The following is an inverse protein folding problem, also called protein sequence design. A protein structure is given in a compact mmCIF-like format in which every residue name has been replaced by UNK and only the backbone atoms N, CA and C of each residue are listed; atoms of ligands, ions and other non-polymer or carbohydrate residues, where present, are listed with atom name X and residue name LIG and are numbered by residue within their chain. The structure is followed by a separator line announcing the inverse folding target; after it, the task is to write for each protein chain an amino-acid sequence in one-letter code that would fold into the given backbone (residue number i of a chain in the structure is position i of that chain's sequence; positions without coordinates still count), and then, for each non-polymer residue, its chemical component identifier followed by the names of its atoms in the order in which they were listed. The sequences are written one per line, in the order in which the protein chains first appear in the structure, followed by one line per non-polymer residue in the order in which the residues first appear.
data_IF_017896232387
#
_entry.id   IF_017896232387
#
_cell.length_a   1.000
_cell.length_b   1.000
_cell.length_c   1.000
_cell.angle_alpha   90.00
_cell.angle_beta   90.00
_cell.angle_gamma   90.00
#
_symmetry.space_group_name_H-M   'P 1'
#
loop_
_entity.id
_entity.type
_entity.pdbx_description
1 polymer ?
#
# COMPACT_ATOMS: atom_id res chain seq x y z
N UNK A 1 64.61 -29.54 10.27
CA UNK A 1 63.02 -29.46 10.73
C UNK A 1 62.04 -28.75 11.98
N UNK A 2 61.79 -27.73 11.99
CA UNK A 2 61.82 -26.89 12.78
C UNK A 2 60.48 -25.84 12.96
N UNK A 3 59.33 -26.42 13.08
CA UNK A 3 57.90 -25.50 12.95
C UNK A 3 58.01 -24.81 13.92
N UNK A 4 58.31 -23.34 13.34
CA UNK A 4 57.66 -21.96 13.82
C UNK A 4 55.96 -21.54 14.03
N UNK A 5 55.56 -21.96 15.01
CA UNK A 5 53.91 -21.89 15.30
C UNK A 5 54.12 -20.08 14.56
N UNK A 6 52.46 -20.21 13.48
CA UNK A 6 52.04 -18.45 13.29
C UNK A 6 51.43 -18.43 14.61
N UNK A 7 51.49 -17.00 15.23
CA UNK A 7 50.61 -16.01 16.35
C UNK A 7 49.20 -16.05 15.40
N UNK A 8 48.22 -16.59 15.99
CA UNK A 8 47.04 -16.38 15.92
C UNK A 8 47.04 -14.79 16.19
N UNK A 9 46.38 -14.25 14.87
CA UNK A 9 46.27 -12.67 14.66
C UNK A 9 44.66 -12.55 15.68
N UNK A 10 44.78 -12.39 17.00
CA UNK A 10 42.89 -11.97 17.31
C UNK A 10 42.71 -11.31 16.84
N UNK A 11 41.16 -11.81 15.72
CA UNK A 11 40.25 -10.68 15.20
C UNK A 11 39.98 -9.51 16.06
N UNK A 12 40.38 -8.70 16.29
CA UNK A 12 40.19 -7.45 16.91
C UNK A 12 38.89 -7.48 16.83
N UNK A 13 37.71 -6.99 17.48
CA UNK A 13 36.48 -7.05 17.32
C UNK A 13 36.27 -5.25 17.35
N UNK A 14 36.32 -5.12 15.66
CA UNK A 14 36.08 -3.61 15.08
C UNK A 14 34.60 -3.42 15.26
N UNK A 15 34.46 -2.91 16.97
CA UNK A 15 32.83 -2.44 17.17
C UNK A 15 32.25 -1.66 16.12
N UNK A 16 31.27 -1.63 15.37
CA UNK A 16 30.82 -0.41 14.50
C UNK A 16 30.76 0.53 15.38
N UNK A 17 30.69 2.12 14.38
CA UNK A 17 30.99 3.26 14.89
C UNK A 17 29.14 3.10 15.73
N UNK A 18 29.44 3.10 16.88
CA UNK A 18 27.82 3.42 17.70
C UNK A 18 27.40 4.75 17.07
N UNK A 19 26.23 4.98 16.10
CA UNK A 19 25.99 6.25 15.49
C UNK A 19 26.23 7.31 16.15
N UNK A 20 26.63 8.69 15.88
CA UNK A 20 26.85 10.07 17.07
C UNK A 20 25.67 10.23 16.91
N UNK A 21 24.44 9.75 17.88
CA UNK A 21 23.74 10.38 18.60
C UNK A 21 24.27 11.71 19.10
N UNK A 22 23.90 12.66 18.57
CA UNK A 22 24.72 14.39 19.47
C UNK A 22 23.68 14.56 20.23
N UNK A 23 23.89 14.29 21.97
CA UNK A 23 24.00 14.72 23.22
C UNK A 23 23.43 15.92 23.11
N UNK A 24 22.23 16.57 23.54
CA UNK A 24 22.62 17.98 23.48
C UNK A 24 21.69 19.12 22.70
N UNK A 25 21.29 18.57 21.55
CA UNK A 25 20.51 19.33 20.27
C UNK A 25 19.38 18.92 20.70
N UNK A 26 18.00 19.89 21.41
CA UNK A 26 16.51 20.27 21.46
C UNK A 26 16.18 19.52 20.32
N UNK A 27 15.37 18.79 20.08
CA UNK A 27 14.50 17.90 19.06
C UNK A 27 13.60 19.26 18.46
N UNK A 28 14.44 18.87 17.17
CA UNK A 28 13.83 19.78 16.08
C UNK A 28 12.43 19.54 15.25
N UNK A 29 11.48 20.40 15.27
CA UNK A 29 10.26 20.07 14.87
C UNK A 29 10.33 19.50 13.99
N UNK A 30 10.31 18.49 13.22
CA UNK A 30 10.15 17.92 11.86
C UNK A 30 8.85 17.83 11.55
N UNK A 31 8.21 18.67 10.20
CA UNK A 31 6.96 18.89 9.90
C UNK A 31 6.67 17.28 9.45
N UNK A 32 5.44 16.61 9.85
CA UNK A 32 4.61 14.98 9.67
C UNK A 32 4.78 15.29 8.17
N UNK A 33 5.60 14.63 7.04
CA UNK A 33 5.11 14.15 5.74
C UNK A 33 4.32 13.32 5.88
N UNK A 34 3.03 13.59 5.41
CA UNK A 34 2.17 11.91 4.97
C UNK A 34 3.00 11.57 3.50
N UNK A 35 3.00 10.25 4.07
CA UNK A 35 3.14 9.60 2.60
C UNK A 35 2.22 9.67 1.86
N UNK A 36 2.30 9.47 0.51
CA UNK A 36 1.29 9.54 -0.53
C UNK A 36 0.11 10.04 -0.72
N UNK A 37 0.16 11.27 -0.01
CA UNK A 37 -0.79 12.61 0.39
C UNK A 37 -1.61 12.29 -1.22
N UNK A 38 -1.18 12.39 -2.21
CA UNK A 38 -1.85 12.82 -2.89
C UNK A 38 -2.49 11.68 -3.63
N UNK A 39 -2.66 10.34 -3.30
CA UNK A 39 -2.87 9.12 -3.70
C UNK A 39 -4.26 8.85 -2.87
N UNK A 40 -3.76 9.11 -1.74
CA UNK A 40 -5.10 9.11 -0.52
C UNK A 40 -6.09 10.61 -1.15
N UNK A 41 -5.61 11.84 -1.46
CA UNK A 41 -6.65 12.76 -1.71
C UNK A 41 -7.49 12.59 -3.18
N UNK A 42 -6.61 11.78 -4.03
CA UNK A 42 -7.38 11.04 -5.10
C UNK A 42 -8.23 9.56 -4.68
N UNK A 43 -8.03 9.08 -3.99
CA UNK A 43 -9.15 8.00 -3.25
C UNK A 43 -10.04 8.61 -2.48
N UNK A 44 -10.27 9.72 -1.86
CA UNK A 44 -11.27 10.26 -1.43
C UNK A 44 -12.21 10.83 -2.53
N UNK A 45 -11.79 11.51 -3.43
CA UNK A 45 -11.98 11.96 -4.43
C UNK A 45 -13.26 11.22 -5.73
N UNK A 46 -12.48 9.68 -5.44
CA UNK A 46 -13.21 8.86 -6.24
C UNK A 46 -13.97 8.22 -5.69
N UNK A 47 -14.25 8.14 -4.11
CA UNK A 47 -15.41 7.71 -3.47
C UNK A 47 -16.62 8.85 -2.90
N UNK A 48 -16.35 10.07 -3.56
CA UNK A 48 -17.28 10.78 -3.25
C UNK A 48 -17.94 11.01 -4.37
N UNK A 49 -17.37 10.95 -5.90
CA UNK A 49 -17.73 10.87 -6.99
C UNK A 49 -18.79 9.87 -7.27
N UNK A 50 -18.74 8.28 -7.00
CA UNK A 50 -18.85 6.89 -7.39
C UNK A 50 -19.82 6.71 -5.84
N UNK A 51 -20.96 7.28 -5.60
CA UNK A 51 -21.59 6.64 -4.45
C UNK A 51 -22.05 5.03 -4.23
N UNK A 52 -22.08 4.25 -5.23
CA UNK A 52 -22.40 2.90 -5.12
C UNK A 52 -21.21 2.23 -4.73
N UNK A 53 -19.85 2.80 -4.35
CA UNK A 53 -18.62 2.26 -3.94
C UNK A 53 -18.24 2.95 -2.60
N UNK A 54 -17.46 1.92 -2.14
CA UNK A 54 -16.20 2.45 -1.21
C UNK A 54 -15.29 1.98 -1.64
N UNK A 55 -14.22 3.51 -1.67
CA UNK A 55 -13.20 3.46 -2.27
C UNK A 55 -12.12 4.26 -1.11
N UNK A 56 -10.88 3.27 -1.18
CA UNK A 56 -9.34 4.22 -0.22
C UNK A 56 -8.31 3.01 -0.59
N UNK A 57 -7.59 4.06 -0.65
CA UNK A 57 -5.98 3.91 -0.62
C UNK A 57 -4.94 2.86 0.05
N UNK A 58 -5.07 1.92 -0.09
CA UNK A 58 -4.24 1.22 0.99
C UNK A 58 -2.20 1.62 0.73
N UNK A 59 -1.78 2.16 1.58
CA UNK A 59 -0.40 2.43 2.44
C UNK A 59 0.59 1.67 2.28
N UNK A 60 0.46 0.42 2.79
CA UNK A 60 1.08 -0.77 2.84
C UNK A 60 1.31 -1.40 1.57
N UNK A 61 0.52 -1.76 0.39
CA UNK A 61 0.63 -2.34 -0.85
C UNK A 61 0.39 -1.17 -1.95
N UNK A 62 0.55 0.06 -1.27
CA UNK A 62 0.32 1.42 -2.39
C UNK A 62 -0.55 1.44 -3.51
N UNK A 63 -1.81 0.28 -3.47
CA UNK A 63 -2.54 0.38 -4.04
C UNK A 63 -4.36 0.93 -3.86
N UNK A 64 -5.27 0.98 -5.33
CA UNK A 64 -6.04 1.53 -4.61
C UNK A 64 -7.54 0.33 -4.54
N UNK A 65 -8.13 0.65 -3.51
CA UNK A 65 -9.18 -0.40 -3.43
C UNK A 65 -10.84 0.09 -3.46
N UNK A 66 -12.06 -0.41 -4.28
CA UNK A 66 -13.48 -0.15 -4.23
C UNK A 66 -14.06 -1.59 -4.16
N UNK A 67 -14.78 -1.20 -3.01
CA UNK A 67 -16.12 -2.29 -3.05
C UNK A 67 -18.05 -1.55 -3.02
N UNK A 68 -17.87 -2.85 -3.85
CA UNK A 68 -19.57 -2.23 -3.91
C UNK A 68 -20.28 -2.15 -3.00
N UNK A 69 -21.20 -1.59 -2.93
CA UNK A 69 -22.19 -1.22 -1.48
C UNK A 69 -23.27 -2.50 -1.71
N UNK A 70 -23.35 -2.35 -3.45
CA UNK A 70 -24.77 -3.07 -3.75
C UNK A 70 -24.93 -4.58 -3.40
N UNK A 71 -25.75 -5.41 -2.48
CA UNK A 71 -25.94 -6.47 -2.21
C UNK A 71 -26.49 -7.63 -3.49
N UNK A 72 -26.34 -7.06 -4.71
CA UNK A 72 -27.40 -7.39 -5.40
C UNK A 72 -26.31 -9.07 -6.04
N UNK A 73 -24.93 -9.28 -6.14
CA UNK A 73 -24.37 -10.35 -6.84
C UNK A 73 -23.02 -10.67 -5.56
N UNK A 74 -23.68 -10.19 -3.89
CA UNK A 74 -22.51 -10.62 -3.33
C UNK A 74 -21.60 -9.36 -3.14
N UNK A 75 -20.75 -9.50 -2.39
CA UNK A 75 -19.30 -8.28 -1.90
C UNK A 75 -18.25 -8.45 -3.11
N UNK A 76 -18.18 -7.92 -4.07
CA UNK A 76 -17.32 -7.60 -5.01
C UNK A 76 -16.60 -6.49 -4.67
N UNK A 77 -15.10 -6.57 -5.06
CA UNK A 77 -14.28 -5.93 -4.67
C UNK A 77 -12.91 -5.98 -5.46
N UNK A 78 -12.71 -4.53 -6.02
CA UNK A 78 -11.63 -4.77 -7.23
C UNK A 78 -10.71 -3.42 -6.99
N UNK A 79 -9.01 -3.96 -7.49
CA UNK A 79 -8.09 -3.20 -6.76
C UNK A 79 -7.28 -2.41 -8.15
N UNK A 80 -6.78 -1.37 -8.15
CA UNK A 80 -5.69 -1.10 -8.95
C UNK A 80 -4.24 -0.02 -8.35
N UNK A 81 -3.58 0.02 -9.48
CA UNK A 81 -2.16 0.77 -9.14
C UNK A 81 -2.31 2.61 -9.10
N UNK A 82 -3.61 2.78 -10.13
CA UNK A 82 -4.27 4.00 -10.80
C UNK A 82 -5.16 4.34 -10.33
N UNK A 83 -5.96 5.62 -10.02
CA UNK A 83 -7.80 5.83 -10.17
C UNK A 83 -8.21 5.29 -11.30
N UNK A 84 -7.69 6.08 -12.26
CA UNK A 84 -8.16 5.58 -13.50
C UNK A 84 -8.63 3.94 -14.11
N UNK A 85 -7.03 3.34 -13.71
CA UNK A 85 -7.30 2.04 -13.81
C UNK A 85 -8.64 1.39 -13.22
N UNK A 86 -8.43 2.02 -11.48
CA UNK A 86 -9.40 1.61 -10.86
C UNK A 86 -11.04 1.57 -10.99
N UNK A 87 -11.22 2.80 -11.63
CA UNK A 87 -12.43 3.54 -12.60
C UNK A 87 -12.96 2.12 -13.63
N UNK A 88 -12.24 1.69 -14.69
CA UNK A 88 -12.43 1.22 -15.42
C UNK A 88 -12.82 -0.61 -15.23
N UNK A 89 -11.99 -0.66 -13.83
CA UNK A 89 -12.42 -1.83 -12.98
C UNK A 89 -13.86 -2.30 -12.49
N UNK A 90 -14.27 -0.85 -11.96
CA UNK A 90 -15.15 -0.89 -11.33
C UNK A 90 -15.98 -1.05 -12.37
N UNK A 91 -16.09 -0.41 -14.06
CA UNK A 91 -17.52 -0.13 -14.69
C UNK A 91 -17.41 -1.52 -15.39
N UNK A 92 -16.14 -2.17 -15.51
CA UNK A 92 -16.18 -3.80 -16.01
C UNK A 92 -17.24 -4.34 -15.18
N UNK A 93 -17.06 -4.53 -13.97
CA UNK A 93 -17.50 -5.05 -12.71
C UNK A 93 -19.08 -5.19 -12.55
N UNK A 94 -19.40 -3.63 -12.61
CA UNK A 94 -20.79 -3.33 -12.94
C UNK A 94 -21.11 -3.65 -14.36
N UNK A 95 -20.60 -3.87 -15.21
CA UNK A 95 -21.36 -4.39 -16.42
C UNK A 95 -21.41 -5.93 -16.15
N UNK A 96 -20.03 -6.87 -15.93
CA UNK A 96 -20.69 -8.10 -15.37
C UNK A 96 -21.69 -8.18 -14.71
N UNK A 97 -21.83 -7.90 -13.62
CA UNK A 97 -22.85 -8.05 -12.83
C UNK A 97 -24.37 -7.94 -13.50
N UNK A 98 -24.41 -6.61 -14.22
CA UNK A 98 -25.64 -6.54 -14.94
C UNK A 98 -25.94 -7.51 -16.34
N UNK A 99 -25.07 -8.09 -16.17
CA UNK A 99 -25.01 -9.54 -17.29
C UNK A 99 -25.53 -10.88 -16.50
N UNK A 100 -24.97 -11.12 -15.80
CA UNK A 100 -25.16 -12.13 -14.44
C UNK A 100 -26.74 -12.23 -14.23
N UNK A 101 -27.25 -10.76 -14.16
CA UNK A 101 -28.54 -10.49 -13.16
C UNK A 101 -29.51 -10.86 -14.34
N UNK A 102 -29.25 -10.17 -15.89
CA UNK A 102 -30.09 -10.75 -16.27
C UNK A 102 -30.26 -12.44 -17.07
N UNK A 103 -28.95 -12.71 -17.37
CA UNK A 103 -29.21 -14.50 -17.39
C UNK A 103 -29.93 -15.19 -16.25
N UNK A 104 -30.06 -14.84 -14.89
CA UNK A 104 -30.32 -15.15 -13.58
C UNK A 104 -31.88 -14.70 -13.57
N UNK A 105 -32.12 -13.61 -14.39
CA UNK A 105 -33.59 -13.39 -14.58
C UNK A 105 -34.71 -14.34 -15.88
N UNK A 106 -34.05 -14.78 -16.92
CA UNK A 106 -34.29 -15.47 -17.80
C UNK A 106 -34.64 -16.93 -17.42
N UNK A 107 -34.03 -17.80 -16.50
CA UNK A 107 -34.26 -18.87 -16.50
C UNK A 107 -35.43 -18.94 -14.96
#
# INVERSE_FOLDING_TARGET
MSGRHRPVQEIGSQGRPVGRHRSGRRPEMVTRRRFDADAIAQAAMLDQLEPGWLVWYGTYFRQFYAVAMSGKVGPLCVTAQSCEALRTQMREAEAAVRVAVRVAVRS
#
